data_IF_500703145240
#
_entry.id   IF_500703145240
#
_cell.length_a   1.000
_cell.length_b   1.000
_cell.length_c   1.000
_cell.angle_alpha   90.00
_cell.angle_beta   90.00
_cell.angle_gamma   90.00
#
_symmetry.space_group_name_H-M   'P 1'
#
loop_
_entity.id
_entity.type
_entity.pdbx_description
1 polymer ?
#
# COMPACT_ATOMS: atom_id res chain seq x y z
N UNK A 1 3.51 9.07 19.74
CA UNK A 1 4.07 7.81 20.44
C UNK A 1 5.70 7.09 20.47
N UNK A 2 6.07 7.38 19.24
CA UNK A 2 7.65 6.72 19.01
C UNK A 2 8.58 7.23 20.03
N UNK A 3 8.46 8.59 19.91
CA UNK A 3 9.16 10.03 21.07
C UNK A 3 9.14 9.16 22.22
N UNK A 4 8.25 8.85 22.90
CA UNK A 4 7.64 8.73 24.32
C UNK A 4 8.61 6.95 24.51
N UNK A 5 8.36 6.37 23.95
CA UNK A 5 9.04 5.16 23.42
C UNK A 5 11.04 4.62 23.65
N UNK A 6 11.38 6.06 22.78
CA UNK A 6 12.37 6.13 22.95
C UNK A 6 13.02 6.95 23.79
N UNK A 7 12.56 7.42 24.69
CA UNK A 7 12.36 8.29 25.84
C UNK A 7 12.60 7.52 27.08
N UNK A 8 11.55 6.42 27.43
CA UNK A 8 11.46 5.60 28.22
C UNK A 8 12.37 4.27 28.40
N UNK A 9 12.70 4.07 26.89
CA UNK A 9 13.91 2.92 26.52
C UNK A 9 15.28 3.35 27.15
N UNK A 10 15.71 4.98 26.96
CA UNK A 10 17.01 5.43 26.90
C UNK A 10 16.81 5.43 28.81
N UNK A 11 15.96 5.81 29.99
CA UNK A 11 15.38 6.20 31.12
C UNK A 11 15.90 4.26 31.16
N UNK A 12 15.28 3.41 30.51
CA UNK A 12 15.70 2.48 31.40
C UNK A 12 17.20 1.51 31.45
N UNK A 13 17.63 2.09 30.03
CA UNK A 13 18.83 1.50 29.89
C UNK A 13 19.68 2.80 31.05
N UNK A 14 19.87 3.98 31.11
CA UNK A 14 20.35 4.48 32.08
C UNK A 14 20.36 3.89 33.60
N UNK A 15 18.80 3.41 33.93
CA UNK A 15 18.61 2.79 35.43
C UNK A 15 19.38 1.50 35.10
N UNK A 16 19.39 0.81 34.36
CA UNK A 16 19.95 -0.44 34.36
C UNK A 16 21.34 -0.33 34.59
N UNK A 17 22.50 0.96 34.01
CA UNK A 17 23.27 1.08 33.88
C UNK A 17 24.14 1.63 35.51
N UNK A 18 23.23 2.66 36.24
CA UNK A 18 22.95 3.05 37.37
C UNK A 18 23.20 1.64 38.22
N UNK A 19 21.95 0.77 38.47
CA UNK A 19 22.48 -0.37 39.22
C UNK A 19 23.55 -1.35 38.58
N UNK A 20 23.98 -1.24 37.66
CA UNK A 20 25.52 -2.06 37.08
C UNK A 20 26.74 -1.34 37.96
N UNK A 21 26.88 0.42 37.83
CA UNK A 21 27.86 0.78 38.22
C UNK A 21 27.81 0.43 39.96
N UNK A 22 26.29 0.58 40.65
CA UNK A 22 26.46 0.36 42.42
C UNK A 22 26.93 -1.34 42.57
N UNK A 23 26.58 -2.17 41.77
CA UNK A 23 27.08 -3.73 41.73
C UNK A 23 28.57 -3.95 42.01
N UNK A 24 28.99 -2.80 40.70
CA UNK A 24 30.44 -3.09 40.59
C UNK A 24 31.02 -1.88 42.17
N UNK A 25 31.00 -0.98 42.01
CA UNK A 25 31.50 0.12 43.50
C UNK A 25 30.81 -0.86 44.29
N UNK A 26 30.03 -1.68 44.87
CA UNK A 26 30.01 -2.51 46.26
C UNK A 26 30.89 -3.60 46.03
N UNK A 27 31.20 -4.12 45.02
CA UNK A 27 32.19 -5.04 44.66
C UNK A 27 33.61 -4.39 45.10
N UNK A 28 33.95 -3.26 44.34
CA UNK A 28 35.43 -2.53 44.07
C UNK A 28 35.90 -1.89 45.82
N UNK A 29 34.75 -1.39 46.61
CA UNK A 29 34.91 -0.24 47.93
C UNK A 29 35.28 -1.35 48.81
N UNK A 30 35.46 -2.81 49.32
CA UNK A 30 35.57 -3.54 50.17
C UNK A 30 36.86 -4.68 50.14
N UNK A 31 37.17 -4.52 49.23
CA UNK A 31 38.70 -5.64 49.02
C UNK A 31 39.43 -5.72 48.05
N UNK A 32 40.22 -5.16 48.29
CA UNK A 32 41.74 -5.34 47.47
C UNK A 32 41.89 -6.80 46.93
N UNK A 33 41.13 -7.71 46.97
CA UNK A 33 41.19 -8.89 45.81
C UNK A 33 39.90 -9.53 45.35
N UNK A 34 39.77 -10.92 44.89
CA UNK A 34 39.38 -10.92 43.69
C UNK A 34 38.00 -10.94 42.86
N UNK A 35 37.68 -11.27 41.61
CA UNK A 35 36.32 -11.11 41.02
C UNK A 35 35.36 -12.35 41.42
N UNK A 36 35.41 -12.89 42.17
CA UNK A 36 34.73 -13.97 42.79
C UNK A 36 33.42 -13.96 43.29
N UNK A 37 32.90 -12.44 43.60
CA UNK A 37 31.73 -12.13 43.98
C UNK A 37 30.64 -11.56 43.17
N UNK A 38 30.84 -11.74 41.51
CA UNK A 38 30.05 -10.80 40.62
C UNK A 38 28.42 -11.65 40.95
N UNK A 39 27.40 -11.10 40.83
CA UNK A 39 26.43 -11.60 40.92
C UNK A 39 25.68 -12.07 39.41
N UNK A 40 26.37 -13.14 38.86
CA UNK A 40 26.50 -13.80 37.61
C UNK A 40 25.08 -13.71 37.40
N UNK A 41 24.03 -13.75 38.03
CA UNK A 41 22.11 -13.83 37.78
C UNK A 41 22.23 -12.18 37.13
N UNK A 42 22.52 -11.40 37.91
CA UNK A 42 22.38 -10.11 37.32
C UNK A 42 22.90 -9.95 36.17
N UNK A 43 24.06 -10.23 35.88
CA UNK A 43 24.45 -10.33 34.37
C UNK A 43 23.92 -10.78 33.31
N UNK A 44 23.22 -11.78 33.62
CA UNK A 44 22.81 -12.86 32.99
C UNK A 44 21.62 -11.42 32.69
N UNK A 45 20.82 -11.37 33.31
CA UNK A 45 19.31 -10.49 33.62
C UNK A 45 19.74 -9.54 32.24
N UNK A 46 21.03 -8.91 32.70
CA UNK A 46 21.38 -8.16 31.87
C UNK A 46 21.84 -7.83 30.39
N UNK A 47 22.02 -8.84 30.57
CA UNK A 47 22.45 -9.99 28.96
C UNK A 47 21.11 -10.05 28.29
N UNK A 48 20.52 -10.68 28.80
CA UNK A 48 18.95 -10.83 28.03
C UNK A 48 18.30 -9.24 27.87
N UNK A 49 17.84 -8.67 28.81
CA UNK A 49 17.29 -7.60 28.69
C UNK A 49 18.04 -6.40 27.35
N UNK A 50 19.43 -6.87 27.25
CA UNK A 50 19.96 -6.20 25.71
C UNK A 50 20.11 -6.67 24.56
N UNK A 51 19.84 -7.83 24.75
CA UNK A 51 19.43 -8.51 23.33
C UNK A 51 18.12 -8.84 23.12
N UNK A 52 17.39 -8.47 23.94
CA UNK A 52 15.48 -8.25 23.72
C UNK A 52 15.30 -7.45 22.97
N UNK A 53 15.99 -5.90 23.77
CA UNK A 53 16.19 -4.49 23.14
C UNK A 53 16.84 -4.40 22.05
N UNK A 54 17.72 -5.27 21.81
CA UNK A 54 18.58 -5.57 20.20
C UNK A 54 17.56 -6.12 18.98
N UNK A 55 17.25 -6.99 19.56
CA UNK A 55 16.27 -8.23 18.69
C UNK A 55 14.93 -7.11 18.51
N UNK A 56 14.08 -6.11 19.59
CA UNK A 56 13.19 -5.73 19.31
C UNK A 56 13.50 -4.14 18.22
N UNK A 57 14.55 -3.81 18.33
CA UNK A 57 15.17 -2.62 16.81
C UNK A 57 15.08 -2.77 16.12
N UNK A 58 16.04 -4.40 16.17
CA UNK A 58 15.76 -5.05 14.16
C UNK A 58 14.70 -4.99 13.81
N UNK A 59 13.72 -5.91 14.33
CA UNK A 59 12.42 -6.61 14.08
C UNK A 59 11.62 -4.89 13.58
N UNK A 60 11.38 -4.08 14.52
CA UNK A 60 10.91 -2.40 13.96
C UNK A 60 11.37 -1.97 13.32
N UNK A 61 12.74 -1.84 12.96
CA UNK A 61 13.28 -1.20 11.59
C UNK A 61 13.43 -2.22 10.55
N UNK A 62 12.97 -3.61 10.41
CA UNK A 62 12.40 -4.65 9.47
C UNK A 62 11.15 -4.18 8.67
N UNK A 63 10.13 -4.18 10.17
CA UNK A 63 8.89 -3.80 9.65
C UNK A 63 8.50 -2.80 8.97
N UNK A 64 8.77 -1.66 9.99
CA UNK A 64 9.23 0.15 9.49
C UNK A 64 9.33 0.06 7.73
N UNK A 65 10.48 -0.78 7.45
CA UNK A 65 11.02 -1.08 5.81
C UNK A 65 9.72 -1.62 5.07
N UNK A 66 9.67 -2.58 5.63
CA UNK A 66 9.06 -3.71 4.92
C UNK A 66 7.30 -2.99 4.81
N UNK A 67 6.58 -2.37 5.39
CA UNK A 67 5.77 -1.55 5.55
C UNK A 67 5.64 -0.50 4.29
N UNK A 68 7.05 0.42 4.17
CA UNK A 68 7.02 1.20 3.24
C UNK A 68 7.00 0.59 1.85
N UNK A 69 7.52 -0.43 1.58
CA UNK A 69 7.70 -0.98 0.68
C UNK A 69 6.59 -1.32 0.06
N UNK A 70 5.54 -1.88 0.73
CA UNK A 70 3.94 -2.03 0.65
C UNK A 70 3.53 -0.90 0.16
N UNK A 71 3.68 -0.20 0.89
CA UNK A 71 2.89 1.48 0.66
C UNK A 71 3.51 1.74 -0.97
N UNK A 72 4.69 1.92 -1.07
CA UNK A 72 5.70 2.41 -2.72
C UNK A 72 4.75 0.96 -3.45
N UNK A 73 4.58 -0.10 -3.11
CA UNK A 73 4.15 -0.52 -4.66
C UNK A 73 2.74 -0.46 -4.44
N UNK A 74 1.94 -0.47 -3.13
CA UNK A 74 0.45 0.48 -3.68
C UNK A 74 0.67 1.45 -4.51
N UNK A 75 0.98 2.13 -3.97
CA UNK A 75 0.77 3.03 -5.15
C UNK A 75 1.27 3.22 -6.42
N UNK A 76 1.98 2.15 -6.71
CA UNK A 76 2.56 2.22 -8.18
C UNK A 76 1.44 1.37 -9.13
N UNK A 77 0.89 0.36 -8.09
CA UNK A 77 -0.56 -0.37 -8.57
C UNK A 77 -1.45 0.53 -9.05
N UNK A 78 -1.85 1.59 -8.12
CA UNK A 78 -2.75 2.62 -8.46
C UNK A 78 -2.50 3.41 -9.43
N UNK A 79 -1.63 3.83 -9.19
CA UNK A 79 -0.48 4.98 -10.71
C UNK A 79 -0.65 4.13 -11.43
N UNK A 80 -0.42 3.07 -11.92
CA UNK A 80 -0.26 2.09 -13.28
C UNK A 80 -1.49 2.19 -13.58
N UNK A 81 -2.72 1.27 -12.77
CA UNK A 81 -4.14 1.00 -12.83
C UNK A 81 -5.14 2.44 -13.64
N UNK A 82 -4.57 3.90 -13.29
CA UNK A 82 -4.93 5.30 -13.50
C UNK A 82 -4.56 5.38 -14.96
N UNK A 83 -3.44 5.14 -15.10
CA UNK A 83 -2.81 5.22 -16.07
C UNK A 83 -3.53 4.69 -17.30
N UNK A 84 -3.50 3.17 -17.34
CA UNK A 84 -4.03 2.20 -17.65
C UNK A 84 -5.63 2.03 -18.50
N UNK A 85 -6.23 3.43 -17.75
CA UNK A 85 -7.65 4.06 -17.49
C UNK A 85 -7.43 4.57 -18.45
N UNK A 86 -6.65 6.16 -18.66
CA UNK A 86 -6.56 6.87 -19.84
C UNK A 86 -5.69 6.38 -20.82
N UNK A 87 -5.16 5.42 -21.16
CA UNK A 87 -4.16 4.46 -22.45
C UNK A 87 -5.64 3.87 -23.16
N UNK A 88 -6.34 2.99 -22.14
CA UNK A 88 -7.44 2.69 -22.90
C UNK A 88 -8.80 3.57 -23.21
N UNK A 89 -8.90 4.58 -22.41
CA UNK A 89 -9.69 5.64 -22.49
C UNK A 89 -9.60 6.70 -24.21
N UNK A 90 -8.15 6.49 -24.36
CA UNK A 90 -7.10 7.04 -25.66
C UNK A 90 -7.68 6.06 -26.86
N UNK A 91 -7.68 4.50 -26.81
CA UNK A 91 -8.16 3.76 -27.71
C UNK A 91 -9.02 3.44 -27.83
N UNK A 92 -9.79 4.19 -26.68
CA UNK A 92 -11.70 3.84 -27.41
C UNK A 92 -12.33 5.28 -28.16
N UNK A 93 -11.59 6.26 -27.42
CA UNK A 93 -11.65 7.70 -28.67
C UNK A 93 -11.12 7.22 -29.82
N UNK A 94 -10.54 6.94 -30.40
CA UNK A 94 -9.84 6.36 -31.51
C UNK A 94 -11.38 6.09 -32.33
N UNK A 95 -10.92 6.64 -33.42
CA UNK A 95 -11.89 6.93 -34.96
C UNK A 95 -12.21 5.48 -35.16
N UNK A 96 -11.11 4.80 -35.42
CA UNK A 96 -10.58 3.43 -36.04
C UNK A 96 -11.60 2.29 -34.80
N UNK A 97 -11.22 2.61 -33.54
CA UNK A 97 -12.21 2.21 -32.93
C UNK A 97 -13.27 2.23 -32.77
N UNK A 98 -14.15 3.57 -32.90
CA UNK A 98 -15.26 3.57 -32.87
C UNK A 98 -16.06 3.25 -33.83
N UNK A 99 -15.49 2.99 -35.36
CA UNK A 99 -15.56 2.42 -36.41
C UNK A 99 -15.83 0.83 -36.90
N UNK A 100 -15.06 0.19 -35.87
CA UNK A 100 -14.85 -1.25 -35.93
C UNK A 100 -15.68 -1.59 -34.70
N UNK A 101 -15.61 -1.67 -33.49
CA UNK A 101 -15.56 -2.28 -32.26
C UNK A 101 -17.59 -2.53 -32.57
N UNK A 102 -18.52 -1.35 -32.36
CA UNK A 102 -19.78 -1.77 -32.76
C UNK A 102 -20.18 -2.94 -33.96
N UNK A 103 -19.12 -3.07 -34.69
CA UNK A 103 -19.57 -4.16 -36.25
C UNK A 103 -18.93 -4.99 -35.25
N UNK A 104 -18.74 -5.01 -34.60
CA UNK A 104 -17.43 -6.87 -34.09
C UNK A 104 -18.19 -7.38 -33.01
N UNK A 105 -19.54 -7.55 -32.62
CA UNK A 105 -20.27 -8.59 -32.15
C UNK A 105 -20.80 -9.21 -33.67
N UNK A 106 -19.89 -10.53 -33.71
CA UNK A 106 -20.43 -10.81 -35.39
C UNK A 106 -21.14 -12.27 -34.75
N UNK A 107 -21.81 -12.41 -35.57
CA UNK A 107 -23.55 -13.77 -35.86
C UNK A 107 -24.67 -13.03 -34.29
N UNK A 108 -24.60 -13.89 -33.11
CA UNK A 108 -25.04 -13.95 -32.36
C UNK A 108 -24.59 -13.85 -30.76
N UNK A 109 -23.20 -12.65 -30.78
CA UNK A 109 -22.74 -12.46 -29.61
C UNK A 109 -23.67 -11.01 -29.13
N UNK A 110 -23.93 -11.22 -28.15
CA UNK A 110 -24.37 -10.32 -27.18
C UNK A 110 -23.30 -9.92 -26.34
N UNK A 111 -23.41 -8.67 -25.65
CA UNK A 111 -22.92 -8.04 -24.48
C UNK A 111 -22.49 -9.10 -23.13
N UNK A 112 -23.34 -9.84 -23.21
CA UNK A 112 -23.20 -10.94 -22.04
C UNK A 112 -22.30 -11.75 -22.32
N UNK A 113 -21.98 -12.35 -23.95
CA UNK A 113 -21.17 -13.25 -24.11
C UNK A 113 -20.19 -13.04 -25.17
N UNK A 114 -19.80 -11.98 -25.08
CA UNK A 114 -18.53 -11.53 -25.95
C UNK A 114 -17.40 -11.20 -24.99
N UNK A 115 -16.31 -12.28 -25.26
CA UNK A 115 -15.50 -12.49 -24.17
C UNK A 115 -14.51 -11.23 -24.42
N UNK A 116 -14.22 -10.40 -25.73
CA UNK A 116 -13.33 -9.23 -26.01
C UNK A 116 -13.71 -7.89 -25.25
N UNK A 117 -15.48 -8.17 -25.19
CA UNK A 117 -15.98 -6.86 -24.55
C UNK A 117 -15.87 -6.63 -22.64
N UNK A 118 -15.77 -7.79 -22.26
CA UNK A 118 -15.67 -8.08 -21.00
C UNK A 118 -14.10 -8.11 -20.45
N UNK A 119 -12.76 -8.48 -21.56
CA UNK A 119 -11.59 -8.34 -21.43
C UNK A 119 -11.11 -6.90 -21.32
N UNK A 120 -11.87 -5.92 -22.62
CA UNK A 120 -11.42 -4.75 -22.44
C UNK A 120 -12.04 -3.85 -21.40
N UNK A 121 -13.42 -4.39 -20.52
CA UNK A 121 -13.55 -3.61 -19.46
C UNK A 121 -12.98 -3.89 -18.49
N UNK A 122 -12.56 -5.12 -18.35
CA UNK A 122 -11.77 -5.15 -16.86
C UNK A 122 -9.78 -4.96 -17.14
N UNK A 123 -9.63 -4.45 -18.60
CA UNK A 123 -8.16 -4.56 -18.68
C UNK A 123 -7.72 -3.63 -18.40
N UNK A 124 -8.37 -2.38 -17.90
CA UNK A 124 -6.55 -1.78 -16.81
C UNK A 124 -6.86 -1.91 -15.46
N UNK A 125 -7.49 -2.86 -14.62
CA UNK A 125 -8.15 -3.81 -13.60
C UNK A 125 -6.95 -4.91 -13.45
N UNK A 126 -6.07 -5.15 -14.37
CA UNK A 126 -5.48 -6.57 -13.96
C UNK A 126 -4.71 -6.58 -12.81
N UNK A 127 -4.96 -5.69 -11.76
CA UNK A 127 -4.13 -5.83 -10.29
C UNK A 127 -5.44 -5.65 -9.38
N UNK A 128 -6.85 -5.83 -9.83
CA UNK A 128 -7.71 -5.86 -8.11
C UNK A 128 -7.56 -6.87 -7.17
N UNK A 129 -7.04 -8.18 -7.44
CA UNK A 129 -6.79 -8.97 -6.45
C UNK A 129 -5.79 -8.27 -5.28
N UNK A 130 -4.84 -8.01 -6.42
CA UNK A 130 -3.59 -7.22 -5.11
C UNK A 130 -3.72 -5.86 -4.61
N UNK A 131 -4.56 -5.15 -5.25
CA UNK A 131 -5.35 -3.92 -4.70
C UNK A 131 -6.32 -4.28 -3.50
N UNK A 132 -7.18 -4.12 -3.34
CA UNK A 132 -7.90 -5.24 -2.71
C UNK A 132 -7.17 -6.04 -1.35
N UNK A 133 -6.16 -7.14 -1.47
CA UNK A 133 -5.41 -7.24 -0.38
C UNK A 133 -4.62 -6.38 0.18
N UNK A 134 -4.13 -5.66 -0.35
CA UNK A 134 -3.34 -5.03 0.15
C UNK A 134 -4.56 -3.63 1.06
N UNK A 135 -5.36 -3.46 0.59
CA UNK A 135 -6.60 -2.80 1.44
C UNK A 135 -7.07 -3.91 2.67
N UNK A 136 -7.05 -4.60 2.59
CA UNK A 136 -7.43 -5.71 3.72
C UNK A 136 -6.29 -5.54 4.86
N UNK A 137 -5.09 -5.60 4.52
CA UNK A 137 -3.67 -5.45 5.15
C UNK A 137 -3.50 -3.61 5.93
N UNK A 138 -4.54 -2.80 5.56
CA UNK A 138 -4.52 -1.12 5.91
C UNK A 138 -3.09 -1.13 5.33
N UNK A 139 -2.69 -0.99 4.32
CA UNK A 139 -1.69 -0.68 3.37
C UNK A 139 -2.31 0.55 2.60
N UNK A 140 -3.44 0.34 1.93
CA UNK A 140 -4.20 1.22 1.23
C UNK A 140 -5.25 1.37 2.28
N UNK A 141 -5.23 2.77 2.02
CA UNK A 141 -6.37 3.05 3.35
C UNK A 141 -8.33 3.04 2.31
N UNK A 142 -8.85 3.11 3.52
CA UNK A 142 -9.92 2.84 2.77
C UNK A 142 -10.75 4.05 2.10
N UNK A 143 -10.28 5.51 1.79
CA UNK A 143 -10.70 6.31 0.93
C UNK A 143 -10.03 6.18 -0.25
N UNK A 144 -8.46 5.52 -0.24
CA UNK A 144 -8.51 4.97 -1.59
C UNK A 144 -8.65 4.16 -2.32
N UNK A 145 -9.07 2.83 -1.53
CA UNK A 145 -10.03 2.02 -2.31
C UNK A 145 -11.19 2.33 -3.07
N UNK A 146 -11.84 3.22 -1.94
CA UNK A 146 -13.06 4.36 -2.84
C UNK A 146 -13.04 4.78 -3.97
N UNK A 147 -11.89 5.58 -4.10
CA UNK A 147 -11.38 6.16 -5.06
C UNK A 147 -10.65 5.38 -6.19
N UNK A 148 -10.65 3.83 -6.26
CA UNK A 148 -10.23 3.02 -6.58
C UNK A 148 -11.67 2.59 -7.59
N UNK A 149 -12.12 2.20 -6.92
CA UNK A 149 -14.12 1.81 -7.25
C UNK A 149 -14.39 2.79 -7.64
N UNK A 150 -14.71 4.18 -7.89
CA UNK A 150 -15.59 4.79 -8.20
C UNK A 150 -14.48 5.39 -9.54
N UNK A 151 -13.32 5.26 -9.35
CA UNK A 151 -12.30 5.48 -11.20
C UNK A 151 -13.25 4.00 -11.93
N UNK A 152 -12.77 3.15 -11.64
CA UNK A 152 -13.64 1.27 -11.81
C UNK A 152 -14.65 1.51 -12.25
N UNK A 153 -15.75 1.87 -11.93
CA UNK A 153 -17.20 1.92 -12.20
C UNK A 153 -17.24 3.30 -13.07
N UNK A 154 -16.61 4.29 -13.41
CA UNK A 154 -16.71 5.56 -13.99
C UNK A 154 -16.37 4.74 -15.35
N UNK A 155 -14.96 4.49 -15.42
CA UNK A 155 -14.63 3.33 -16.54
C UNK A 155 -15.33 2.52 -17.32
N UNK A 156 -15.81 1.29 -16.62
CA UNK A 156 -16.81 0.30 -16.63
C UNK A 156 -18.05 1.43 -17.41
N UNK A 157 -18.70 2.07 -17.02
CA UNK A 157 -20.19 2.60 -17.44
C UNK A 157 -19.89 3.49 -18.94
N UNK A 158 -18.79 4.13 -19.22
CA UNK A 158 -17.85 4.92 -20.16
C UNK A 158 -17.63 3.79 -21.10
N UNK A 159 -16.77 2.80 -20.97
CA UNK A 159 -16.70 2.06 -21.71
C UNK A 159 -18.23 1.07 -22.58
N UNK A 160 -18.70 0.68 -21.79
CA UNK A 160 -20.24 0.37 -21.78
C UNK A 160 -21.02 0.96 -22.79
N UNK A 161 -21.06 2.14 -22.55
CA UNK A 161 -22.11 3.13 -23.02
C UNK A 161 -21.05 3.45 -24.85
N UNK A 162 -20.01 3.59 -24.92
CA UNK A 162 -19.53 3.97 -26.25
C UNK A 162 -19.98 2.57 -27.23
N UNK A 163 -19.24 1.27 -26.26
CA UNK A 163 -19.71 0.02 -27.30
C UNK A 163 -21.30 -0.20 -27.29
N UNK A 164 -22.14 0.17 -26.30
CA UNK A 164 -23.36 0.24 -27.27
C UNK A 164 -24.11 1.26 -28.01
N UNK A 165 -24.19 2.30 -27.48
CA UNK A 165 -23.66 3.82 -28.53
C UNK A 165 -22.84 4.64 -29.02
N UNK A 166 -22.13 4.06 -29.92
CA UNK A 166 -21.09 5.08 -30.62
C UNK A 166 -21.09 6.30 -30.76
N UNK A 167 -22.23 6.05 -31.32
CA UNK A 167 -22.68 7.48 -32.41
C UNK A 167 -23.34 8.31 -31.61
N UNK A 168 -23.41 8.31 -30.45
CA UNK A 168 -24.45 9.50 -29.60
C UNK A 168 -23.74 9.85 -28.56
N UNK A 169 -22.82 11.02 -29.16
CA UNK A 169 -21.71 12.04 -28.25
C UNK A 169 -21.75 12.20 -26.96
N UNK A 170 -23.47 12.93 -27.15
CA UNK A 170 -24.41 13.61 -25.99
C UNK A 170 -24.84 12.60 -24.98
N UNK A 171 -24.31 11.25 -24.72
CA UNK A 171 -24.54 10.05 -23.68
C UNK A 171 -22.90 9.79 -23.56
N UNK A 172 -22.10 9.92 -24.59
CA UNK A 172 -20.80 9.07 -23.87
C UNK A 172 -19.65 10.53 -23.68
N UNK A 173 -20.14 11.41 -24.53
CA UNK A 173 -19.08 12.44 -23.89
C UNK A 173 -19.11 13.48 -22.67
N UNK A 174 -20.43 12.97 -21.77
CA UNK A 174 -20.08 13.42 -20.58
C UNK A 174 -19.85 12.39 -19.52
N UNK A 175 -19.80 11.11 -19.67
CA UNK A 175 -19.45 9.73 -19.10
C UNK A 175 -17.99 9.69 -19.64
N UNK A 176 -17.02 10.25 -20.20
CA UNK A 176 -15.79 10.75 -20.47
C UNK A 176 -15.39 11.63 -19.76
N UNK A 177 -16.08 12.85 -19.62
CA UNK A 177 -15.06 13.59 -19.05
C UNK A 177 -15.49 13.39 -17.11
N UNK A 178 -16.75 12.60 -16.52
CA UNK A 178 -16.78 12.05 -15.21
C UNK A 178 -15.48 11.47 -15.53
N UNK A 179 -15.09 10.16 -15.98
CA UNK A 179 -14.01 9.89 -16.01
C UNK A 179 -12.70 10.07 -15.90
N UNK A 180 -12.25 11.17 -16.82
CA UNK A 180 -11.42 12.11 -16.77
C UNK A 180 -11.00 12.85 -15.15
N UNK A 181 -12.22 13.96 -14.85
CA UNK A 181 -12.38 14.34 -13.51
C UNK A 181 -11.86 13.25 -12.62
N UNK A 182 -12.40 11.73 -12.35
CA UNK A 182 -12.52 10.68 -11.68
C UNK A 182 -10.80 10.32 -11.48
N UNK A 183 -10.25 10.15 -12.93
CA UNK A 183 -8.69 9.77 -12.92
C UNK A 183 -8.13 10.91 -12.14
N UNK A 184 -8.34 12.69 -13.09
CA UNK A 184 -7.58 13.29 -11.85
C UNK A 184 -7.41 13.38 -10.51
N UNK A 185 -8.39 13.75 -10.05
CA UNK A 185 -8.73 13.34 -8.53
C UNK A 185 -7.81 12.07 -7.74
N UNK A 186 -8.00 10.73 -8.74
CA UNK A 186 -7.06 9.97 -8.17
C UNK A 186 -5.50 10.11 -7.97
N UNK A 187 -5.17 10.44 -8.83
CA UNK A 187 -3.78 10.90 -9.23
C UNK A 187 -3.53 11.80 -8.02
N UNK A 188 -4.16 13.23 -8.19
CA UNK A 188 -3.98 13.88 -7.45
C UNK A 188 -3.86 13.86 -5.40
N UNK A 189 -4.21 12.43 -5.50
CA UNK A 189 -5.00 11.91 -4.02
C UNK A 189 -3.03 11.14 -3.82
N UNK A 190 -2.80 10.43 -5.02
CA UNK A 190 -1.48 9.36 -4.56
C UNK A 190 -0.24 10.16 -4.34
N UNK A 191 -0.53 11.54 -4.54
CA UNK A 191 0.85 12.44 -4.72
C UNK A 191 1.01 13.40 -2.81
N UNK A 192 -0.10 13.04 -2.22
CA UNK A 192 -0.05 13.86 -0.99
C UNK A 192 0.73 12.39 -0.08
#
# INVERSE_FOLDING_TARGET
>A
MKRNLRRNRNIVIIVLLLVFILDVINISDIINIPFNNINLDLWNILIFVILYILTYEIIDKRDNRRKKNQEEIARILLEETYNECDKYKNIIDNEIFKKVCPKRFPGDQTVENNVAYHDMRKAPFEHDSIIFSLGEEGIISASEILNYINVKNKYSIYFSNVVCFPDIDEITNPLKQDLEIAIHKAFRRLKM
#
